data_IF_136673842903
#
_entry.id   IF_136673842903
#
_cell.length_a   1.000
_cell.length_b   1.000
_cell.length_c   1.000
_cell.angle_alpha   90.00
_cell.angle_beta   90.00
_cell.angle_gamma   90.00
#
_symmetry.space_group_name_H-M   'P 1'
#
loop_
_entity.id
_entity.type
_entity.pdbx_description
1 polymer ?
#
# COMPACT_ATOMS: atom_id res chain seq x y z
N UNK A 1 15.03 11.38 10.07
CA UNK A 1 15.81 10.91 9.08
C UNK A 1 15.18 11.03 7.64
N UNK A 2 15.87 11.00 6.55
CA UNK A 2 15.91 11.54 5.44
C UNK A 2 14.89 10.70 4.80
N UNK A 3 13.38 11.54 4.23
CA UNK A 3 12.25 10.66 3.69
C UNK A 3 12.94 10.20 2.52
N UNK A 4 12.58 8.72 1.52
CA UNK A 4 12.79 8.47 0.51
C UNK A 4 11.94 8.70 -0.50
N UNK A 5 10.57 8.99 0.22
CA UNK A 5 9.41 9.13 -1.02
C UNK A 5 8.84 10.42 -0.03
N UNK A 6 8.23 11.55 -0.96
CA UNK A 6 8.07 12.67 -0.33
C UNK A 6 6.75 13.11 -1.28
N UNK A 7 5.21 12.97 -0.78
CA UNK A 7 4.61 13.68 -2.00
C UNK A 7 3.34 14.74 -1.60
N UNK A 8 3.14 16.01 -1.91
CA UNK A 8 2.47 16.91 -1.58
C UNK A 8 1.29 17.21 -2.64
N UNK A 9 0.02 17.29 -2.05
CA UNK A 9 -1.19 17.86 -3.08
C UNK A 9 -1.47 16.67 -4.08
N UNK A 10 -1.07 15.38 -4.08
CA UNK A 10 -1.58 14.41 -5.15
C UNK A 10 -2.96 14.36 -5.01
N UNK A 11 -3.48 14.46 -6.49
CA UNK A 11 -4.75 14.44 -6.81
C UNK A 11 -5.02 13.39 -8.29
N UNK A 12 -5.69 12.94 -7.80
CA UNK A 12 -6.28 11.76 -9.08
C UNK A 12 -7.71 11.75 -9.50
N UNK A 13 -7.90 12.05 -10.76
CA UNK A 13 -9.28 12.57 -11.61
C UNK A 13 -9.54 11.48 -12.54
N UNK A 14 -10.95 11.09 -13.03
CA UNK A 14 -11.70 10.21 -13.86
C UNK A 14 -12.69 11.06 -14.43
N UNK A 15 -12.38 11.71 -15.92
CA UNK A 15 -13.75 13.06 -16.58
C UNK A 15 -13.88 13.83 -15.59
N UNK A 16 -12.82 14.33 -14.37
CA UNK A 16 -12.88 15.02 -13.89
C UNK A 16 -13.52 15.12 -12.26
N UNK A 17 -14.02 13.80 -12.15
CA UNK A 17 -14.40 13.34 -10.41
C UNK A 17 -13.15 12.84 -9.90
N UNK A 18 -12.88 13.35 -8.95
CA UNK A 18 -11.81 13.04 -8.18
C UNK A 18 -11.79 12.18 -7.22
N UNK A 19 -10.44 11.16 -7.41
CA UNK A 19 -10.61 10.23 -6.43
C UNK A 19 -9.67 9.89 -5.64
N UNK A 20 -8.23 10.93 -5.52
CA UNK A 20 -7.47 11.15 -4.56
C UNK A 20 -7.76 12.54 -4.44
N UNK A 21 -7.73 13.69 -3.53
CA UNK A 21 -7.84 15.07 -3.28
C UNK A 21 -6.53 15.38 -2.35
N UNK A 22 -5.81 15.89 -2.82
CA UNK A 22 -4.93 16.66 -2.02
C UNK A 22 -3.91 15.84 -0.90
N UNK A 23 -3.82 14.98 -1.33
CA UNK A 23 -2.63 13.72 -0.63
C UNK A 23 -1.40 14.35 -0.09
N UNK A 24 -0.96 14.34 1.31
CA UNK A 24 0.53 14.35 1.41
C UNK A 24 0.82 13.46 2.15
N UNK A 25 1.84 12.47 1.28
CA UNK A 25 2.22 11.22 2.19
C UNK A 25 3.86 11.34 2.04
N UNK A 26 4.57 10.75 3.02
CA UNK A 26 5.70 10.70 3.09
C UNK A 26 6.23 9.15 3.43
N UNK A 27 7.04 8.22 3.25
CA UNK A 27 7.73 7.34 3.34
C UNK A 27 9.29 7.41 3.97
N UNK A 28 9.65 6.89 4.98
CA UNK A 28 10.74 6.65 5.01
C UNK A 28 12.12 5.22 5.10
N UNK A 29 12.81 5.73 5.08
CA UNK A 29 13.87 4.31 4.89
C UNK A 29 13.62 3.52 5.67
N UNK A 30 13.65 1.92 5.25
CA UNK A 30 13.55 0.83 6.74
C UNK A 30 12.70 0.84 7.75
N UNK A 31 11.46 1.67 6.85
CA UNK A 31 9.92 1.73 7.67
C UNK A 31 8.97 1.07 6.73
N UNK A 32 8.08 0.57 7.31
CA UNK A 32 6.71 0.32 6.97
C UNK A 32 5.39 1.29 7.24
N UNK A 33 5.26 1.76 6.41
CA UNK A 33 3.64 2.90 6.44
C UNK A 33 2.56 1.88 5.79
N UNK A 34 1.43 2.37 6.70
CA UNK A 34 0.21 1.38 6.00
C UNK A 34 -0.86 2.14 6.02
N UNK A 35 -1.44 2.23 4.87
CA UNK A 35 -2.18 3.30 4.08
C UNK A 35 -3.56 2.65 4.06
N UNK A 36 -4.35 2.65 5.01
CA UNK A 36 -5.92 2.32 5.62
C UNK A 36 -6.81 2.77 5.22
N UNK A 37 -8.53 2.31 5.02
CA UNK A 37 -9.50 2.80 4.87
C UNK A 37 -10.32 1.81 4.36
N UNK A 38 -11.90 1.91 3.86
CA UNK A 38 -12.94 1.10 3.19
C UNK A 38 -12.22 1.00 1.63
N UNK A 39 -13.08 0.30 1.01
CA UNK A 39 -13.05 -0.18 -0.12
C UNK A 39 -13.45 1.14 -1.29
N UNK A 40 -12.56 1.82 -1.93
CA UNK A 40 -12.93 3.00 -2.39
C UNK A 40 -12.63 4.05 -2.39
N UNK A 41 -11.64 3.72 -0.90
CA UNK A 41 -10.66 5.40 -0.41
C UNK A 41 -9.82 5.61 -1.13
N UNK A 42 -9.38 5.23 -1.95
CA UNK A 42 -8.60 5.84 -2.95
C UNK A 42 -7.03 5.16 -3.11
N UNK A 43 -6.74 3.91 -2.28
CA UNK A 43 -5.27 3.23 -1.70
C UNK A 43 -4.52 3.20 -2.70
N UNK A 44 -5.09 2.17 -3.96
CA UNK A 44 -4.82 1.51 -4.63
C UNK A 44 -4.55 2.84 -6.09
N UNK A 45 -5.22 3.61 -6.05
CA UNK A 45 -4.78 4.83 -7.05
C UNK A 45 -3.97 5.63 -6.61
N UNK A 46 -3.45 5.80 -5.15
CA UNK A 46 -1.88 6.39 -4.43
C UNK A 46 -1.18 5.72 -5.18
N UNK A 47 -0.98 4.41 -4.92
CA UNK A 47 0.27 3.24 -5.69
C UNK A 47 -0.10 3.29 -6.44
N UNK A 48 -0.83 3.18 -7.55
CA UNK A 48 -0.56 3.22 -9.21
C UNK A 48 -0.16 4.77 -9.50
N UNK A 49 -0.28 6.04 -8.48
CA UNK A 49 -0.19 7.29 -9.31
C UNK A 49 1.34 7.50 -8.90
N UNK A 50 2.18 6.83 -7.80
CA UNK A 50 3.58 6.72 -7.82
C UNK A 50 4.28 6.09 -8.65
N UNK A 51 4.01 4.95 -9.29
CA UNK A 51 4.28 4.19 -10.22
C UNK A 51 3.90 5.09 -11.74
N UNK A 52 3.07 5.77 -11.65
CA UNK A 52 2.32 6.09 -12.99
C UNK A 52 2.04 5.46 -13.82
N UNK A 53 0.87 4.86 -12.79
CA UNK A 53 0.57 3.60 -13.71
C UNK A 53 -1.11 3.96 -13.80
N UNK A 54 -1.56 5.19 -13.24
CA UNK A 54 -2.85 5.35 -13.38
C UNK A 54 -3.93 4.93 -14.64
N UNK A 55 -4.71 4.31 -15.06
CA UNK A 55 -5.19 3.73 -16.03
C UNK A 55 -5.99 5.27 -16.71
N UNK A 56 -5.75 5.07 -17.81
CA UNK A 56 -6.68 5.97 -19.44
C UNK A 56 -8.12 5.89 -18.81
N UNK A 57 -8.73 6.87 -18.82
CA UNK A 57 -8.69 8.40 -18.62
C UNK A 57 -8.30 9.35 -17.91
N UNK A 58 -7.69 8.36 -16.29
CA UNK A 58 -7.02 9.01 -15.53
C UNK A 58 -6.41 10.26 -15.40
N UNK A 59 -6.15 11.02 -14.71
CA UNK A 59 -4.94 11.96 -14.41
C UNK A 59 -4.66 12.19 -13.18
N UNK A 60 -3.01 12.24 -13.22
CA UNK A 60 -2.05 12.72 -11.96
C UNK A 60 -1.73 14.36 -11.97
N UNK A 61 -2.07 14.73 -10.77
CA UNK A 61 -1.80 16.14 -10.47
C UNK A 61 -0.99 16.14 -9.08
N UNK A 62 -0.04 16.68 -8.90
CA UNK A 62 1.04 16.82 -7.56
C UNK A 62 1.55 17.96 -7.48
N UNK A 63 1.78 18.87 -6.08
CA UNK A 63 2.57 20.07 -6.20
C UNK A 63 4.06 19.51 -6.21
N UNK A 64 4.16 18.25 -5.43
CA UNK A 64 5.33 17.28 -5.77
C UNK A 64 5.09 16.03 -5.39
N UNK A 65 6.03 15.40 -5.78
CA UNK A 65 5.85 13.71 -5.96
C UNK A 65 7.84 13.05 -6.07
N UNK A 66 8.45 13.43 -4.86
CA UNK A 66 9.76 13.22 -4.81
C UNK A 66 10.41 11.99 -4.46
N UNK A 67 10.88 11.70 -5.17
CA UNK A 67 11.77 9.70 -4.55
C UNK A 67 12.93 10.09 -4.93
N UNK A 68 13.70 9.92 -3.59
CA UNK A 68 15.49 10.40 -3.74
C UNK A 68 15.65 11.78 -4.01
N UNK A 69 14.61 12.55 -4.05
CA UNK A 69 15.07 14.06 -4.72
C UNK A 69 14.74 14.61 -6.27
N UNK A 70 14.26 13.18 -6.42
CA UNK A 70 13.99 13.13 -8.07
C UNK A 70 12.19 13.52 -8.24
N UNK A 71 11.73 14.27 -8.87
CA UNK A 71 10.40 14.54 -9.16
C UNK A 71 10.11 13.79 -10.32
N UNK A 72 9.00 12.76 -9.49
CA UNK A 72 8.69 11.44 -10.44
C UNK A 72 7.05 11.70 -12.11
N UNK A 73 6.91 12.94 -11.50
CA UNK A 73 6.02 13.25 -12.73
C UNK A 73 6.61 14.08 -13.92
N UNK A 74 8.16 14.86 -13.66
CA UNK A 74 8.87 15.49 -14.60
C UNK A 74 9.54 14.06 -15.06
N UNK A 75 9.28 13.05 -14.56
CA UNK A 75 10.73 12.18 -14.86
C UNK A 75 10.14 11.88 -16.50
N UNK A 76 11.01 11.76 -17.98
CA UNK A 76 10.12 10.98 -19.03
C UNK A 76 10.39 9.96 -18.98
N UNK A 77 8.82 9.07 -19.06
CA UNK A 77 8.67 8.06 -19.30
C UNK A 77 9.94 7.00 -19.34
N UNK A 78 10.85 7.26 -20.39
CA UNK A 78 11.80 5.90 -20.30
C UNK A 78 12.36 6.04 -18.75
N UNK A 79 13.13 6.99 -18.40
CA UNK A 79 13.88 6.61 -16.74
C UNK A 79 12.56 6.41 -15.99
N UNK A 80 11.08 6.89 -16.38
CA UNK A 80 10.27 5.94 -15.19
C UNK A 80 10.64 4.89 -15.29
N UNK A 81 10.56 4.24 -16.30
CA UNK A 81 10.17 2.62 -16.85
C UNK A 81 11.64 2.23 -16.13
N UNK A 82 12.55 2.91 -16.30
CA UNK A 82 14.17 2.24 -15.84
C UNK A 82 13.82 2.48 -14.03
N UNK A 83 13.12 2.77 -13.53
CA UNK A 83 12.99 2.84 -12.15
C UNK A 83 11.94 1.78 -12.24
N UNK A 84 10.98 1.63 -12.52
CA UNK A 84 9.37 0.48 -12.11
C UNK A 84 10.39 -1.06 -12.38
N UNK A 85 9.90 -1.50 -11.11
CA UNK A 85 10.76 -2.70 -11.09
C UNK A 85 12.31 -2.92 -10.93
N UNK A 86 12.83 -1.96 -10.72
CA UNK A 86 14.59 -1.65 -10.37
C UNK A 86 14.18 -1.11 -8.48
N UNK A 87 13.86 0.47 -8.94
CA UNK A 87 14.05 1.43 -7.64
C UNK A 87 12.24 1.04 -6.48
N UNK A 88 11.61 1.41 -7.55
CA UNK A 88 10.13 1.56 -7.35
C UNK A 88 9.56 -0.15 -7.56
N UNK A 89 8.98 -0.98 -6.76
CA UNK A 89 8.62 -2.23 -7.29
C UNK A 89 6.97 -1.94 -6.60
N UNK A 90 6.20 -2.77 -6.86
CA UNK A 90 4.73 -3.05 -6.79
C UNK A 90 4.58 -4.38 -6.77
N UNK A 91 3.78 -5.19 -5.55
CA UNK A 91 2.96 -5.98 -5.27
C UNK A 91 1.37 -5.99 -5.74
N UNK A 92 0.67 -6.52 -6.83
CA UNK A 92 -0.45 -5.66 -7.08
C UNK A 92 -1.04 -7.12 -5.87
N UNK A 93 -2.36 -6.68 -6.59
CA UNK A 93 -3.95 -7.31 -5.54
C UNK A 93 -4.11 -8.78 -5.62
N UNK A 94 -4.39 -9.52 -7.05
CA UNK A 94 -4.59 -10.06 -7.53
C UNK A 94 -3.84 -11.18 -8.03
N UNK A 95 -3.22 -12.20 -7.11
CA UNK A 95 -1.90 -12.80 -7.75
C UNK A 95 -2.54 -13.39 -8.96
N UNK A 96 -3.60 -14.05 -8.99
CA UNK A 96 -4.60 -15.04 -10.59
C UNK A 96 -4.30 -14.03 -11.82
N UNK A 97 -3.93 -12.96 -11.98
CA UNK A 97 -3.98 -12.08 -12.96
C UNK A 97 -2.70 -11.50 -13.23
N UNK A 98 -1.71 -11.67 -12.33
CA UNK A 98 -0.61 -10.90 -12.62
C UNK A 98 0.97 -12.12 -12.73
N UNK A 99 0.35 -12.95 -12.84
CA UNK A 99 1.16 -14.42 -13.35
C UNK A 99 0.97 -14.39 -14.51
N UNK A 100 1.70 -14.19 -15.68
CA UNK A 100 1.86 -14.59 -16.95
C UNK A 100 1.15 -16.39 -16.77
N UNK A 101 -0.16 -17.01 -17.12
CA UNK A 101 0.28 -18.62 -17.15
C UNK A 101 0.59 -19.18 -18.37
N UNK A 102 1.49 -18.99 -19.00
CA UNK A 102 2.04 -19.13 -20.46
C UNK A 102 3.50 -19.27 -20.20
N UNK A 103 3.91 -18.47 -19.06
CA UNK A 103 5.25 -18.82 -18.67
C UNK A 103 5.89 -19.47 -17.65
N UNK A 104 6.59 -20.15 -17.82
CA UNK A 104 7.55 -20.58 -16.40
C UNK A 104 7.83 -19.77 -15.38
N UNK A 105 7.59 -20.01 -14.60
CA UNK A 105 7.86 -19.08 -12.85
C UNK A 105 9.25 -18.59 -12.92
N UNK A 106 10.20 -19.02 -13.01
CA UNK A 106 11.36 -18.69 -12.90
C UNK A 106 11.97 -17.75 -13.91
N UNK A 107 11.16 -17.84 -15.05
CA UNK A 107 11.28 -16.90 -16.02
C UNK A 107 10.72 -15.39 -15.97
N UNK A 108 9.48 -16.02 -15.00
CA UNK A 108 9.10 -14.31 -14.74
C UNK A 108 9.57 -13.52 -13.73
N UNK A 109 10.01 -14.56 -12.64
CA UNK A 109 11.34 -13.81 -11.54
C UNK A 109 12.37 -13.21 -12.27
N UNK A 110 12.88 -13.93 -13.34
CA UNK A 110 14.33 -13.18 -13.55
C UNK A 110 14.20 -12.64 -14.80
N UNK A 111 13.18 -12.14 -14.99
CA UNK A 111 12.71 -11.00 -16.50
C UNK A 111 13.20 -9.72 -15.77
N UNK A 112 12.85 -9.14 -14.78
CA UNK A 112 13.88 -7.88 -13.55
C UNK A 112 15.10 -7.72 -13.80
N UNK A 113 16.04 -9.21 -13.59
CA UNK A 113 17.11 -8.91 -13.40
C UNK A 113 17.53 -8.72 -14.29
N UNK A 114 17.52 -9.49 -15.47
CA UNK A 114 17.54 -9.31 -16.99
C UNK A 114 17.66 -7.83 -17.66
N UNK A 115 16.82 -7.45 -17.24
CA UNK A 115 16.09 -6.08 -17.80
C UNK A 115 16.98 -5.16 -17.04
N UNK A 116 17.28 -5.23 -15.80
CA UNK A 116 17.52 -3.94 -15.02
C UNK A 116 18.98 -4.02 -14.54
N UNK A 117 19.54 -5.52 -14.53
CA UNK A 117 20.84 -5.94 -13.86
C UNK A 117 21.98 -6.42 -14.58
N UNK A 118 21.64 -6.52 -15.98
CA UNK A 118 22.07 -7.09 -17.42
C UNK A 118 22.53 -8.37 -16.66
N UNK A 119 21.79 -9.24 -16.04
CA UNK A 119 22.47 -10.39 -15.87
C UNK A 119 21.94 -11.46 -16.71
N UNK A 120 23.16 -12.44 -17.60
CA UNK A 120 22.88 -13.34 -18.43
C UNK A 120 21.33 -14.06 -17.50
N UNK A 121 20.83 -14.74 -18.89
CA UNK A 121 19.61 -16.11 -18.44
C UNK A 121 19.58 -17.38 -17.80
N UNK A 122 21.10 -17.68 -17.47
CA UNK A 122 21.40 -18.50 -16.50
C UNK A 122 21.73 -17.74 -14.97
N UNK A 123 22.43 -16.89 -15.38
CA UNK A 123 22.56 -16.13 -13.41
C UNK A 123 21.14 -15.34 -13.26
N UNK A 124 20.55 -15.18 -13.95
CA UNK A 124 19.07 -14.69 -13.57
C UNK A 124 18.24 -15.84 -12.84
N UNK A 125 18.72 -17.30 -13.78
CA UNK A 125 17.65 -17.93 -12.77
C UNK A 125 18.20 -18.69 -11.98
N UNK A 126 19.58 -18.80 -11.82
CA UNK A 126 20.03 -19.27 -10.63
C UNK A 126 19.57 -18.28 -9.10
N UNK A 127 19.66 -17.12 -9.98
CA UNK A 127 18.82 -15.91 -8.68
C UNK A 127 17.95 -15.94 -8.22
N UNK A 128 16.48 -15.99 -9.17
CA UNK A 128 15.05 -16.57 -9.41
C UNK A 128 15.15 -17.94 -8.95
N UNK A 129 16.33 -18.63 -8.30
CA UNK A 129 15.76 -20.25 -7.35
C UNK A 129 16.29 -19.63 -5.58
N UNK A 130 17.17 -18.46 -5.55
CA UNK A 130 17.37 -18.27 -4.36
C UNK A 130 16.41 -17.06 -3.74
N UNK A 131 15.71 -16.46 -4.84
CA UNK A 131 14.36 -15.59 -4.38
C UNK A 131 13.77 -16.30 -3.75
N UNK A 132 13.01 -17.66 -4.88
CA UNK A 132 11.98 -18.24 -4.50
C UNK A 132 12.54 -19.23 -3.05
N UNK A 133 13.37 -19.84 -2.70
CA UNK A 133 13.73 -19.89 -1.16
C UNK A 133 13.55 -19.06 -0.13
N UNK A 134 14.02 -17.89 -0.48
CA UNK A 134 14.01 -16.67 0.64
C UNK A 134 12.52 -16.33 0.65
N UNK A 135 11.63 -16.62 -0.50
CA UNK A 135 10.18 -16.41 0.22
C UNK A 135 9.45 -17.21 0.50
N UNK A 136 10.02 -18.83 0.74
CA UNK A 136 9.99 -20.11 1.39
C UNK A 136 9.16 -20.70 0.78
N UNK A 137 9.30 -20.72 -0.72
CA UNK A 137 8.68 -21.91 -2.09
C UNK A 137 9.63 -22.98 -1.80
N UNK A 138 8.74 -24.23 -0.93
CA UNK A 138 10.11 -25.48 -0.88
C UNK A 138 10.08 -25.94 -2.49
N UNK A 139 11.48 -26.71 -2.18
CA UNK A 139 11.73 -27.08 -3.70
C UNK A 139 12.25 -26.14 -4.72
N UNK A 140 12.30 -24.98 -4.60
CA UNK A 140 12.56 -23.80 -5.38
C UNK A 140 13.42 -24.52 -6.55
N UNK A 141 14.61 -25.00 -6.59
CA UNK A 141 15.37 -25.53 -7.61
C UNK A 141 14.47 -26.23 -8.68
N UNK A 142 13.55 -27.32 -8.11
CA UNK A 142 12.62 -28.51 -9.01
C UNK A 142 11.53 -27.30 -9.73
N UNK A 143 11.00 -26.08 -9.01
CA UNK A 143 10.12 -25.87 -8.90
C UNK A 143 10.32 -24.88 -10.10
N UNK A 144 11.22 -23.81 -10.09
CA UNK A 144 11.57 -22.42 -10.64
C UNK A 144 11.52 -23.25 -12.45
N UNK A 145 11.28 -24.20 -12.62
CA UNK A 145 10.50 -24.51 -14.29
C UNK A 145 8.76 -24.94 -14.24
N UNK A 146 8.25 -24.91 -13.07
CA UNK A 146 6.80 -24.99 -13.15
C UNK A 146 6.20 -23.89 -13.40
N UNK A 147 4.83 -24.14 -13.95
CA UNK A 147 3.57 -23.31 -14.42
C UNK A 147 3.47 -22.61 -13.05
N UNK A 148 2.50 -21.70 -13.50
CA UNK A 148 1.58 -20.90 -12.33
C UNK A 148 0.35 -21.71 -11.91
N UNK A 149 -0.32 -22.96 -13.01
CA UNK A 149 -0.95 -23.40 -12.31
C UNK A 149 -1.08 -24.85 -11.77
N UNK A 150 0.41 -24.58 -11.56
CA UNK A 150 0.86 -25.67 -10.67
C UNK A 150 1.20 -25.49 -9.14
N UNK A 151 1.27 -23.66 -8.55
CA UNK A 151 1.32 -23.35 -7.67
C UNK A 151 -0.34 -23.14 -6.58
N UNK A 152 -0.20 -23.60 -5.26
CA UNK A 152 -1.46 -22.87 -4.51
C UNK A 152 -1.10 -21.45 -5.09
N UNK A 153 -2.56 -20.95 -4.49
CA UNK A 153 -2.41 -19.18 -4.05
C UNK A 153 -1.69 -18.99 -3.29
N UNK A 154 -1.62 -19.18 -1.91
CA UNK A 154 -0.59 -18.55 -1.12
C UNK A 154 1.39 -18.80 -1.99
N UNK A 155 1.47 -20.10 -2.61
CA UNK A 155 2.79 -20.40 -3.66
C UNK A 155 2.77 -19.13 -4.99
N UNK A 156 1.67 -19.00 -5.72
CA UNK A 156 1.61 -17.89 -6.40
C UNK A 156 2.10 -16.71 -5.49
N UNK A 157 1.44 -15.81 -4.44
CA UNK A 157 1.52 -14.71 -4.00
C UNK A 157 3.10 -14.46 -3.63
N UNK A 158 3.96 -15.79 -2.81
CA UNK A 158 5.44 -15.79 -3.14
C UNK A 158 5.90 -15.56 -3.67
N UNK A 159 5.37 -15.87 -5.41
CA UNK A 159 6.32 -15.81 -6.21
C UNK A 159 6.14 -14.24 -6.23
N UNK A 160 5.30 -13.64 -6.66
CA UNK A 160 5.10 -12.03 -6.92
C UNK A 160 5.73 -11.62 -6.02
N UNK A 161 5.85 -11.81 -4.61
CA UNK A 161 6.65 -11.42 -3.33
C UNK A 161 8.39 -11.27 -4.14
N UNK A 162 8.69 -12.50 -4.58
CA UNK A 162 10.23 -12.78 -5.08
C UNK A 162 10.50 -11.72 -6.28
N UNK A 163 9.23 -11.67 -7.57
CA UNK A 163 9.44 -10.95 -8.38
C UNK A 163 9.49 -9.46 -8.17
N UNK A 164 8.20 -8.79 -6.94
CA UNK A 164 8.57 -7.62 -6.65
C UNK A 164 10.08 -7.42 -5.95
N UNK A 165 10.95 -8.25 -5.03
CA UNK A 165 12.11 -8.38 -4.43
C UNK A 165 13.53 -8.49 -5.67
N UNK A 166 12.95 -8.66 -6.48
CA UNK A 166 14.16 -9.78 -7.12
C UNK A 166 15.51 -8.52 -8.06
N UNK A 167 15.22 -7.03 -8.03
CA UNK A 167 16.46 -5.98 -8.04
C UNK A 167 16.30 -5.40 -6.55
N UNK A 168 16.02 -5.55 -5.67
CA UNK A 168 16.29 -5.35 -3.82
C UNK A 168 15.41 -4.07 -4.36
N UNK A 169 14.52 -3.65 -4.42
CA UNK A 169 13.92 -2.03 -4.50
C UNK A 169 14.00 -1.25 -2.99
N UNK A 170 13.99 -0.19 -3.39
CA UNK A 170 14.46 1.08 -2.28
C UNK A 170 13.10 1.36 -1.90
N UNK A 171 11.96 1.06 -2.64
CA UNK A 171 10.51 1.38 -2.68
C UNK A 171 9.34 0.07 -2.92
N UNK A 172 8.83 -0.40 -1.81
CA UNK A 172 7.80 -1.82 -2.05
C UNK A 172 6.55 -1.34 -1.89
N UNK A 173 5.81 -0.81 -2.88
CA UNK A 173 4.09 -0.76 -2.77
C UNK A 173 3.30 -2.22 -2.83
N UNK A 174 2.69 -2.80 -1.89
CA UNK A 174 2.24 -3.63 -1.63
C UNK A 174 0.61 -3.59 -1.04
N UNK A 175 0.01 -3.71 -2.16
CA UNK A 175 -1.62 -3.44 -2.45
C UNK A 175 -2.10 -4.82 -2.24
N UNK A 176 -2.57 -4.91 -0.91
CA UNK A 176 -3.71 -6.07 -0.33
C UNK A 176 -2.47 -7.16 -0.22
N UNK A 177 -1.61 -7.69 -0.19
CA UNK A 177 -0.70 -8.43 -0.74
C UNK A 177 -0.68 -9.72 0.64
N UNK A 178 -1.97 -9.76 1.34
CA UNK A 178 -2.20 -11.25 2.09
C UNK A 178 -3.43 -11.41 1.68
N UNK A 179 -4.44 -10.63 1.03
CA UNK A 179 -5.68 -10.92 0.61
C UNK A 179 -6.26 -12.57 -0.47
N UNK A 180 -6.78 -12.97 0.29
CA UNK A 180 -7.27 -14.59 0.16
C UNK A 180 -6.29 -15.52 0.81
N UNK A 181 -5.13 -15.25 1.15
CA UNK A 181 -4.61 -16.14 1.84
C UNK A 181 -5.01 -16.69 3.24
N UNK A 182 -4.53 -17.72 3.97
CA UNK A 182 -5.05 -18.24 5.21
C UNK A 182 -4.02 -17.60 6.37
N UNK A 183 -4.38 -17.18 7.53
CA UNK A 183 -3.83 -16.43 8.50
C UNK A 183 -2.13 -16.38 8.87
N UNK A 184 -2.34 -17.89 9.02
CA UNK A 184 -0.70 -18.16 8.99
C UNK A 184 0.53 -17.78 8.03
N UNK A 185 -0.10 -17.94 6.53
CA UNK A 185 1.27 -17.29 5.61
C UNK A 185 0.74 -16.31 5.56
N UNK A 186 -0.58 -15.29 5.92
CA UNK A 186 -0.53 -13.99 5.94
C UNK A 186 0.46 -13.71 6.86
N UNK A 187 0.69 -13.59 7.88
CA UNK A 187 1.68 -13.38 9.22
C UNK A 187 3.06 -14.31 8.46
N UNK A 188 3.05 -15.03 8.08
CA UNK A 188 4.56 -15.18 7.49
C UNK A 188 5.27 -14.30 6.41
N UNK A 189 3.96 -13.82 5.34
CA UNK A 189 4.89 -12.63 4.57
C UNK A 189 4.62 -11.54 5.58
N UNK A 190 3.82 -11.22 6.05
CA UNK A 190 4.12 -9.95 6.50
C UNK A 190 5.53 -9.68 7.88
N UNK A 191 5.92 -11.16 8.29
CA UNK A 191 7.21 -10.65 8.95
C UNK A 191 8.16 -10.92 8.12
N UNK A 192 8.28 -11.68 6.70
CA UNK A 192 9.19 -11.51 5.65
C UNK A 192 9.29 -10.52 5.30
N UNK A 193 8.30 -9.48 4.70
CA UNK A 193 8.11 -7.75 4.16
C UNK A 193 8.90 -6.94 4.82
N UNK A 194 8.30 -7.30 6.65
CA UNK A 194 8.77 -6.66 7.64
C UNK A 194 10.34 -6.58 8.17
N UNK A 195 10.77 -7.50 8.21
CA UNK A 195 12.22 -7.78 7.99
C UNK A 195 13.07 -7.57 6.97
N UNK A 196 13.03 -7.64 6.02
CA UNK A 196 13.36 -7.36 4.66
C UNK A 196 13.58 -5.98 4.82
N UNK A 197 12.36 -5.12 4.62
CA UNK A 197 12.50 -3.71 4.93
C UNK A 197 13.75 -3.35 5.93
N UNK A 198 13.65 -3.77 7.17
CA UNK A 198 15.10 -3.43 8.04
C UNK A 198 16.05 -4.18 7.45
N UNK A 199 16.41 -4.86 7.36
CA UNK A 199 17.79 -5.52 6.64
C UNK A 199 18.16 -4.90 5.25
N UNK A 200 17.41 -4.35 4.57
CA UNK A 200 17.69 -3.59 3.01
C UNK A 200 17.26 -2.16 3.06
N UNK A 201 17.15 -1.58 4.49
CA UNK A 201 16.46 -0.50 4.51
C UNK A 201 15.46 -0.01 3.55
N UNK A 202 14.62 -0.74 3.16
CA UNK A 202 13.67 -0.69 2.13
C UNK A 202 12.54 0.04 2.57
N UNK A 203 12.20 1.09 2.18
CA UNK A 203 10.64 1.52 2.72
C UNK A 203 9.45 0.83 1.88
N UNK A 204 8.45 0.87 2.58
CA UNK A 204 7.43 -0.29 2.20
C UNK A 204 6.30 0.79 2.62
N UNK A 205 5.28 0.87 1.34
CA UNK A 205 3.81 1.06 1.64
C UNK A 205 2.76 0.01 1.39
N UNK A 206 2.24 -0.39 2.54
CA UNK A 206 1.39 -1.39 2.69
C UNK A 206 0.12 -0.98 2.62
N UNK A 207 -0.70 -1.18 1.36
CA UNK A 207 -2.16 -0.85 1.77
C UNK A 207 -2.73 -2.47 1.61
N UNK A 208 -3.81 -2.02 2.89
CA UNK A 208 -4.70 -3.07 3.70
C UNK A 208 -5.86 -2.26 4.61
N UNK A 209 -6.80 -2.86 3.89
CA UNK A 209 -8.13 -2.81 5.07
C UNK A 209 -8.29 -3.29 6.20
N UNK A 210 -7.17 -4.30 6.91
CA UNK A 210 -7.15 -4.92 8.34
C UNK A 210 -6.07 -4.76 9.29
N UNK A 211 -6.85 -3.91 10.36
CA UNK A 211 -6.21 -3.15 11.10
C UNK A 211 -5.28 -4.66 12.04
N UNK A 212 -6.00 -5.78 12.14
CA UNK A 212 -4.72 -6.78 12.51
C UNK A 212 -3.75 -7.22 11.91
N UNK A 213 -3.29 -6.63 10.27
CA UNK A 213 -2.19 -6.44 9.81
C UNK A 213 -1.10 -5.43 9.97
N UNK A 214 -2.10 -4.02 10.35
CA UNK A 214 -1.58 -2.52 10.89
C UNK A 214 -0.92 -2.97 12.02
N UNK A 215 -1.31 -3.57 12.78
CA UNK A 215 -1.08 -3.84 14.14
C UNK A 215 0.57 -4.63 13.75
N UNK A 216 0.24 -5.77 13.10
CA UNK A 216 1.58 -6.89 13.47
C UNK A 216 2.81 -5.81 12.17
N UNK A 217 2.78 -5.36 11.68
CA UNK A 217 3.53 -4.88 10.60
C UNK A 217 4.09 -3.54 10.11
N UNK A 218 2.89 -2.16 11.19
CA UNK A 218 2.78 -1.14 10.25
C UNK A 218 4.01 -0.42 11.59
N UNK A 219 4.83 0.54 11.14
CA UNK A 219 5.97 1.53 11.95
C UNK A 219 5.14 2.67 12.17
N UNK A 220 4.60 3.09 10.95
CA UNK A 220 3.31 4.31 10.97
C UNK A 220 1.82 3.80 10.13
N UNK A 221 1.25 5.01 10.81
CA UNK A 221 -0.43 4.16 9.89
C UNK A 221 -0.93 5.99 9.53
N UNK A 222 -1.45 5.66 7.86
CA UNK A 222 -1.93 7.07 7.19
C UNK A 222 -3.37 6.67 6.58
N UNK A 223 -4.77 6.96 7.61
CA UNK A 223 -6.17 6.66 6.67
C UNK A 223 -6.43 7.39 5.91
N UNK A 224 -7.09 6.41 5.31
CA UNK A 224 -7.64 7.32 3.81
C UNK A 224 -9.29 7.08 3.87
N UNK A 225 -10.10 8.16 3.83
CA UNK A 225 -11.61 8.29 3.92
C UNK A 225 -11.88 9.05 2.71
N UNK A 226 -12.64 8.31 1.58
CA UNK A 226 -13.53 9.21 0.07
C UNK A 226 -12.69 10.26 -0.50
N UNK A 227 -10.92 9.40 -0.58
CA UNK A 227 -10.11 10.34 -0.98
C UNK A 227 -8.95 11.43 -0.60
N UNK A 228 -8.95 11.30 0.69
CA UNK A 228 -8.17 12.29 1.53
C UNK A 228 -7.68 11.34 2.27
N UNK A 229 -6.17 11.92 3.15
CA UNK A 229 -6.00 11.71 4.36
C UNK A 229 -6.27 12.24 5.28
N UNK A 230 -7.09 11.69 6.33
CA UNK A 230 -8.03 11.59 7.25
C UNK A 230 -7.32 11.76 8.92
N UNK A 231 -6.36 10.72 8.63
CA UNK A 231 -5.63 11.01 10.17
C UNK A 231 -3.82 10.20 9.68
N UNK A 232 -3.08 10.64 10.43
CA UNK A 232 -1.37 9.90 9.97
C UNK A 232 -0.76 10.10 11.67
N UNK A 233 -0.05 8.97 12.07
CA UNK A 233 0.31 9.12 12.91
C UNK A 233 1.40 7.67 13.12
N UNK A 234 2.32 7.30 14.46
CA UNK A 234 3.13 6.13 14.42
C UNK A 234 2.08 5.10 14.84
N UNK A 235 2.29 4.03 14.43
CA UNK A 235 1.28 2.94 14.74
C UNK A 235 0.99 2.82 16.36
N UNK A 236 1.96 2.79 17.28
CA UNK A 236 2.20 3.07 18.84
C UNK A 236 0.92 4.01 19.39
N UNK A 237 1.21 5.33 18.60
CA UNK A 237 0.42 5.96 18.74
C UNK A 237 -1.10 6.33 18.24
N UNK A 238 -1.16 5.94 17.18
CA UNK A 238 -3.09 5.22 16.27
C UNK A 238 -3.82 4.71 17.48
N UNK A 239 -2.79 3.38 17.71
CA UNK A 239 -3.49 2.30 18.32
C UNK A 239 -4.00 2.68 19.97
N UNK A 240 -3.08 3.38 20.67
CA UNK A 240 -3.47 4.06 21.64
C UNK A 240 -4.27 5.02 21.67
N UNK A 241 -4.45 5.92 20.83
CA UNK A 241 -5.44 7.13 20.88
C UNK A 241 -5.45 7.81 19.16
N UNK A 242 -6.55 7.17 18.61
CA UNK A 242 -6.88 7.32 17.28
C UNK A 242 -7.55 8.51 17.22
N UNK A 243 -7.49 9.36 16.69
CA UNK A 243 -8.01 11.03 16.93
C UNK A 243 -9.05 11.27 15.95
N UNK A 244 -9.07 11.01 14.71
CA UNK A 244 -10.21 11.49 13.78
C UNK A 244 -11.48 10.24 14.26
N UNK A 245 -12.98 10.84 13.63
CA UNK A 245 -14.12 9.90 14.00
C UNK A 245 -13.88 8.47 13.73
N UNK A 246 -13.71 8.80 12.27
CA UNK A 246 -13.59 7.17 11.43
C UNK A 246 -12.28 6.39 11.52
N UNK A 247 -11.46 6.79 12.11
CA UNK A 247 -10.22 6.24 12.64
C UNK A 247 -10.83 5.39 14.10
N UNK A 248 -11.44 6.45 15.06
CA UNK A 248 -12.35 5.30 16.03
C UNK A 248 -13.29 4.67 15.72
N UNK A 249 -14.26 4.60 15.01
CA UNK A 249 -14.95 3.87 14.18
C UNK A 249 -13.91 2.62 13.67
N UNK A 250 -13.14 2.80 13.04
CA UNK A 250 -12.62 1.12 11.83
C UNK A 250 -11.53 0.74 13.42
N UNK A 251 -11.22 1.16 14.59
CA UNK A 251 -10.97 0.73 15.62
C UNK A 251 -11.81 0.25 16.43
N UNK A 252 -13.30 0.72 16.74
CA UNK A 252 -13.77 -0.33 17.35
C UNK A 252 -14.79 -1.38 16.16
N UNK A 253 -14.78 -1.39 14.84
CA UNK A 253 -15.08 -2.48 14.16
C UNK A 253 -13.67 -4.09 13.77
N UNK A 254 -12.58 -3.61 14.47
CA UNK A 254 -11.84 -4.14 14.45
C UNK A 254 -12.03 -5.17 15.57
N UNK A 255 -12.09 -6.91 15.26
CA UNK A 255 -11.60 -7.79 15.90
C UNK A 255 -10.47 -7.94 16.75
N UNK A 256 -10.37 -6.93 17.64
CA UNK A 256 -8.72 -6.76 18.11
C UNK A 256 -8.94 -7.99 19.53
N UNK A 257 -7.50 -8.70 20.04
CA UNK A 257 -7.62 -9.72 20.77
C UNK A 257 -8.12 -9.19 22.25
N UNK A 258 -9.61 -10.33 22.65
CA UNK A 258 -10.04 -9.41 23.69
C UNK A 258 -11.79 -8.99 23.57
N UNK A 259 -12.11 -9.42 22.54
CA UNK A 259 -13.95 -8.45 22.13
C UNK A 259 -13.98 -10.17 21.85
N UNK A 260 -13.86 -11.84 22.98
CA UNK A 260 -14.64 -12.90 22.61
C UNK A 260 -15.71 -13.21 23.03
N UNK A 261 -16.58 -11.78 23.06
CA UNK A 261 -17.84 -11.58 24.38
C UNK A 261 -19.18 -10.78 23.14
N UNK A 262 -18.49 -10.31 22.33
CA UNK A 262 -19.57 -9.71 21.91
C UNK A 262 -20.86 -10.54 20.65
N UNK A 263 -21.55 -10.47 20.78
CA UNK A 263 -22.65 -10.79 19.87
C UNK A 263 -22.78 -9.99 18.26
N UNK A 264 -22.71 -9.06 18.31
CA UNK A 264 -22.45 -8.69 16.82
C UNK A 264 -20.80 -7.13 17.55
N UNK A 265 -20.12 -7.06 15.61
CA UNK A 265 -19.08 -6.48 15.98
C UNK A 265 -19.73 -4.97 15.53
N UNK A 266 -19.38 -3.67 16.28
CA UNK A 266 -19.55 -2.61 15.62
C UNK A 266 -19.84 -2.01 14.17
N UNK A 267 -20.22 -2.04 13.69
CA UNK A 267 -20.13 -1.01 12.48
C UNK A 267 -20.56 0.44 12.09
N UNK A 268 -19.47 0.92 10.95
CA UNK A 268 -19.81 2.47 11.06
C UNK A 268 -21.14 2.54 10.30
N UNK A 269 -21.79 2.93 10.32
CA UNK A 269 -23.07 3.56 9.66
C UNK A 269 -23.37 3.80 8.73
N UNK A 270 -23.83 3.69 7.59
CA UNK A 270 -24.13 4.26 6.29
C UNK A 270 -22.97 3.41 5.28
N UNK A 271 -22.62 4.31 4.04
CA UNK A 271 -21.77 3.91 2.73
C UNK A 271 -20.59 5.03 2.87
N UNK A 272 -19.31 4.44 2.15
CA UNK A 272 -18.46 5.46 1.54
C UNK A 272 -19.44 6.42 0.28
N UNK A 273 -19.51 8.13 0.52
CA UNK A 273 -19.87 8.61 -0.64
C UNK A 273 -19.27 8.40 -1.70
N UNK A 274 -20.34 8.61 -2.90
CA UNK A 274 -19.38 8.41 -4.24
C UNK A 274 -18.78 9.67 -4.75
N UNK A 275 -17.45 9.41 -5.57
CA UNK A 275 -16.23 10.60 -5.01
C UNK A 275 -17.45 11.70 -6.32
N UNK A 276 -18.59 11.31 -6.89
CA UNK A 276 -19.34 12.18 -7.33
C UNK A 276 -20.51 13.39 -6.35
N UNK A 277 -20.53 12.36 -5.01
CA UNK A 277 -21.67 12.89 -4.55
C UNK A 277 -20.84 13.23 -3.30
N UNK A 278 -19.97 13.55 -3.54
CA UNK A 278 -19.25 14.16 -2.17
C UNK A 278 -19.88 15.29 -1.32
N UNK A 279 -19.58 15.33 -0.03
CA UNK A 279 -20.69 16.33 0.46
C UNK A 279 -19.36 17.72 0.55
N UNK A 280 -20.55 18.94 0.89
CA UNK A 280 -19.41 20.30 1.44
C UNK A 280 -18.73 19.95 2.67
N UNK A 281 -17.43 20.32 2.74
CA UNK A 281 -16.33 19.98 4.01
C UNK A 281 -15.93 18.68 4.22
N UNK A 282 -16.11 18.53 5.25
CA UNK A 282 -15.52 16.92 5.88
C UNK A 282 -16.34 15.72 5.01
N UNK A 283 -15.87 15.04 4.30
CA UNK A 283 -16.34 14.01 3.89
C UNK A 283 -16.65 12.78 4.47
N UNK A 284 -16.22 12.54 5.60
CA UNK A 284 -17.02 11.65 6.57
C UNK A 284 -18.19 12.67 7.65
N UNK A 285 -18.82 13.35 7.30
CA UNK A 285 -19.64 14.19 7.94
C UNK A 285 -20.96 13.50 8.23
N UNK A 286 -21.34 13.22 6.99
CA UNK A 286 -22.94 12.14 6.92
C UNK A 286 -22.71 10.90 8.08
N UNK A 287 -22.02 10.53 8.44
CA UNK A 287 -21.26 9.21 9.08
C UNK A 287 -21.07 9.13 10.11
N UNK A 288 -20.47 10.90 10.62
CA UNK A 288 -19.70 11.14 12.20
C UNK A 288 -20.78 11.46 13.07
N UNK A 289 -20.91 10.85 14.09
CA UNK A 289 -21.81 11.03 15.39
C UNK A 289 -21.29 11.94 16.02
N UNK A 290 -20.44 13.09 15.54
CA UNK A 290 -19.49 13.89 16.50
C UNK A 290 -19.84 15.22 15.18
N UNK A 291 -21.07 15.38 14.12
CA UNK A 291 -21.04 15.78 13.12
C UNK A 291 -21.62 17.58 13.61
N UNK A 292 -20.81 18.29 13.43
CA UNK A 292 -21.76 20.28 13.35
C UNK A 292 -21.36 20.60 12.36
N UNK A 293 -21.99 22.26 12.21
CA UNK A 293 -22.52 23.36 10.79
C UNK A 293 -20.72 23.29 11.04
N UNK A 294 -20.06 23.54 11.56
CA UNK A 294 -18.41 23.45 11.17
C UNK A 294 -17.71 22.64 10.21
N UNK A 295 -18.39 21.00 10.46
CA UNK A 295 -17.78 20.63 9.54
C UNK A 295 -17.92 20.37 8.45
N UNK A 296 -19.33 21.78 7.79
CA UNK A 296 -19.44 22.14 6.49
C UNK A 296 -18.22 22.75 5.61
N UNK A 297 -17.64 23.27 6.40
CA UNK A 297 -15.74 23.93 6.03
C UNK A 297 -15.05 22.84 5.86
N UNK A 298 -13.98 23.19 4.91
CA UNK A 298 -12.86 22.61 4.20
C UNK A 298 -11.99 22.32 5.67
N UNK A 299 -12.02 21.18 5.66
CA UNK A 299 -11.12 20.35 6.79
C UNK A 299 -9.54 20.30 6.23
N UNK A 300 -8.73 20.65 6.92
CA UNK A 300 -7.05 20.83 6.72
C UNK A 300 -6.46 19.44 7.98
N UNK A 301 -5.80 18.74 7.17
CA UNK A 301 -4.88 18.04 7.69
C UNK A 301 -3.53 18.68 9.09
N UNK A 302 -3.68 18.80 9.96
CA UNK A 302 -3.14 19.43 11.25
C UNK A 302 -2.23 18.54 11.80
N UNK A 303 -0.94 18.66 12.15
CA UNK A 303 -0.48 18.28 13.29
C UNK A 303 -0.84 18.45 14.27
N UNK A 304 -1.20 17.81 15.18
CA UNK A 304 -1.69 17.43 16.70
C UNK A 304 -0.78 17.31 17.87
N UNK A 305 0.04 16.49 17.46
CA UNK A 305 1.49 16.09 18.58
C UNK A 305 2.80 15.72 17.24
N UNK A 306 3.85 15.82 17.79
CA UNK A 306 5.01 15.15 16.69
C UNK A 306 4.60 13.87 16.40
N UNK A 307 4.67 14.28 14.45
CA UNK A 307 4.35 12.79 13.96
C UNK A 307 2.89 12.30 13.48
N UNK A 308 1.95 13.24 14.71
CA UNK A 308 0.85 12.75 14.38
C UNK A 308 -0.42 13.85 13.95
N UNK A 309 -0.93 13.41 12.87
CA UNK A 309 -1.83 14.49 12.22
C UNK A 309 -3.25 14.21 11.72
N UNK A 310 -4.02 14.72 11.86
CA UNK A 310 -5.89 15.05 11.55
C UNK A 310 -6.09 15.61 11.34
N UNK A 311 -7.08 15.14 10.23
CA UNK A 311 -8.65 16.17 9.55
C UNK A 311 -9.23 16.07 9.95
N UNK A 312 -9.11 16.94 11.40
CA UNK A 312 -10.81 17.08 12.02
C UNK A 312 -10.56 18.31 13.10
N UNK A 313 -11.36 19.30 13.16
CA UNK A 313 -11.23 20.94 13.80
C UNK A 313 -11.69 20.80 15.16
N UNK A 314 -12.23 19.34 15.67
CA UNK A 314 -12.64 18.83 17.02
C UNK A 314 -11.21 18.13 17.89
N UNK A 315 -10.22 18.22 17.07
CA UNK A 315 -9.33 17.40 17.67
C UNK A 315 -7.58 18.64 17.69
#
# INVERSE_FOLDING_TARGET
MASLLNIRGLSVSFGGVPVVRGLDLRLEKGRTTCLVGESGSGKSMTAFSIMRLVPEPGRIEAEAMLFDGDDLLKLPEKAMRSRRGRDISMIFQEPMTSLNPVLRIGHQIAEPLELHQSLSRKEALEKAVELMALVGIPDAAKRVNDWPHQFSGGMRQRVMIAMALACSPRLLLADEPTTALDITIQGQILRLLSRLARERDMAVLLITHDLGVVAEAADDVAVMYAGELVEQAPAVEFFARPLHPYSQGLMACAPLLGNHGAHRLPSIPGMVPLPSELPEGCAFGPRCPHFEERCRQPQLLRETAPGHSVRCWKV
#
